data_IF_014443465923
#
_entry.id   IF_014443465923
#
_cell.length_a   1.000
_cell.length_b   1.000
_cell.length_c   1.000
_cell.angle_alpha   90.00
_cell.angle_beta   90.00
_cell.angle_gamma   90.00
#
_symmetry.space_group_name_H-M   'P 1'
#
loop_
_entity.id
_entity.type
_entity.pdbx_description
1 polymer ?
#
# COMPACT_ATOMS: atom_id res chain seq x y z
N UNK A 1 4.95 -40.69 -13.28
CA UNK A 1 3.93 -40.75 -12.58
C UNK A 1 2.62 -40.78 -13.36
N UNK A 2 1.64 -41.93 -12.60
CA UNK A 2 0.79 -41.69 -13.74
C UNK A 2 -0.59 -40.95 -13.33
N UNK A 3 -1.49 -40.59 -14.29
CA UNK A 3 -2.32 -39.35 -14.23
C UNK A 3 -3.15 -39.18 -12.95
N UNK A 4 -3.70 -40.77 -12.53
CA UNK A 4 -4.06 -40.66 -10.96
C UNK A 4 -3.41 -40.38 -9.97
N UNK A 5 -2.21 -40.45 -10.00
CA UNK A 5 -1.13 -40.16 -8.75
C UNK A 5 -0.52 -38.84 -8.37
N UNK A 6 -0.95 -38.69 -9.61
CA UNK A 6 -1.12 -36.57 -10.39
C UNK A 6 -2.62 -36.09 -9.32
N UNK A 7 -3.30 -36.39 -9.69
CA UNK A 7 -4.84 -36.00 -9.59
C UNK A 7 -5.06 -36.11 -7.65
N UNK A 8 -4.75 -37.38 -7.18
CA UNK A 8 -4.59 -37.55 -5.98
C UNK A 8 -3.92 -36.50 -4.51
N UNK A 9 -2.77 -36.52 -4.98
CA UNK A 9 -1.57 -35.19 -4.93
C UNK A 9 -2.40 -33.75 -5.22
N UNK A 10 -3.08 -33.75 -6.43
CA UNK A 10 -3.27 -32.62 -6.21
C UNK A 10 -4.87 -32.14 -5.15
N UNK A 11 -5.87 -33.35 -5.17
CA UNK A 11 -6.33 -32.93 -4.19
C UNK A 11 -6.30 -33.06 -2.58
N UNK A 12 -5.46 -33.70 -2.28
CA UNK A 12 -4.71 -33.19 -0.76
C UNK A 12 -4.35 -31.97 -0.49
N UNK A 13 -3.19 -31.38 -1.54
CA UNK A 13 -3.16 -30.33 -1.58
C UNK A 13 -4.32 -29.08 -1.68
N UNK A 14 -5.30 -29.50 -1.85
CA UNK A 14 -6.57 -28.41 -1.98
C UNK A 14 -7.56 -28.47 -1.17
N UNK A 15 -7.32 -29.75 -0.60
CA UNK A 15 -8.62 -30.16 0.76
C UNK A 15 -7.49 -29.51 1.54
N UNK A 16 -6.17 -29.51 2.21
CA UNK A 16 -5.54 -28.96 2.86
C UNK A 16 -5.22 -27.23 3.06
N UNK A 17 -5.54 -26.82 1.39
CA UNK A 17 -4.93 -25.75 1.69
C UNK A 17 -6.86 -24.78 2.22
N UNK A 18 -7.61 -25.59 2.26
CA UNK A 18 -8.57 -25.27 2.50
C UNK A 18 -9.42 -24.40 1.51
N UNK A 19 -10.82 -23.92 1.28
CA UNK A 19 -11.74 -22.78 0.57
C UNK A 19 -10.95 -21.42 0.79
N UNK A 20 -9.79 -21.42 0.78
CA UNK A 20 -9.41 -20.47 -0.11
C UNK A 20 -9.28 -19.64 -1.24
N UNK A 21 -10.35 -20.17 -1.89
CA UNK A 21 -10.94 -19.76 -3.07
C UNK A 21 -11.77 -18.70 -2.70
N UNK A 22 -10.89 -17.54 -3.45
CA UNK A 22 -11.07 -15.95 -3.29
C UNK A 22 -11.44 -15.59 -1.53
N UNK A 23 -10.31 -15.69 -1.27
CA UNK A 23 -10.23 -14.38 -0.41
C UNK A 23 -10.39 -13.66 -1.11
N UNK A 24 -11.13 -12.97 -1.98
CA UNK A 24 -11.69 -11.71 -2.67
C UNK A 24 -10.29 -11.22 -2.49
N UNK A 25 -9.59 -10.81 -3.48
CA UNK A 25 -8.31 -9.64 -3.14
C UNK A 25 -9.33 -8.81 -3.77
N UNK A 26 -9.59 -8.00 -2.66
CA UNK A 26 -10.22 -6.70 -2.47
C UNK A 26 -9.33 -5.66 -3.18
N UNK A 27 -9.63 -5.53 -4.47
CA UNK A 27 -8.82 -4.27 -5.24
C UNK A 27 -7.80 -3.64 -4.54
N UNK A 28 -6.48 -3.39 -4.38
CA UNK A 28 -5.85 -2.69 -3.53
C UNK A 28 -6.38 -1.24 -3.87
N UNK A 29 -7.56 -0.94 -3.33
CA UNK A 29 -8.38 0.83 -3.49
C UNK A 29 -7.41 2.00 -2.73
N UNK A 30 -6.73 2.19 -3.77
CA UNK A 30 -6.04 3.37 -2.53
C UNK A 30 -7.02 4.35 -2.32
N UNK A 31 -7.23 4.94 -1.93
CA UNK A 31 -7.83 5.85 -1.02
C UNK A 31 -7.68 7.34 -1.74
N UNK A 32 -8.78 8.24 -1.94
CA UNK A 32 -8.63 9.69 -2.78
C UNK A 32 -7.50 10.35 -2.40
N UNK A 33 -6.41 10.57 -2.86
CA UNK A 33 -5.17 11.80 -2.58
C UNK A 33 -6.07 12.83 -1.98
N UNK A 34 -5.76 13.39 -0.87
CA UNK A 34 -6.19 14.68 -0.22
C UNK A 34 -4.71 16.14 -0.16
N UNK A 35 -4.45 16.52 -1.24
CA UNK A 35 -3.42 17.93 -0.91
C UNK A 35 -4.13 19.21 -0.79
N UNK A 36 -3.69 19.78 0.21
CA UNK A 36 -3.49 21.28 0.20
C UNK A 36 -2.12 22.07 0.22
N UNK A 37 -2.04 22.99 -0.56
CA UNK A 37 -1.23 24.16 -0.95
C UNK A 37 -1.34 25.68 -0.09
N UNK A 38 -0.38 25.40 1.07
CA UNK A 38 -0.23 26.85 2.00
C UNK A 38 1.27 27.58 1.67
N UNK A 39 1.25 28.32 0.62
CA UNK A 39 2.50 28.73 -0.39
C UNK A 39 3.53 27.71 -1.06
N UNK A 40 4.60 28.20 -0.43
CA UNK A 40 5.52 26.88 -0.76
C UNK A 40 5.37 25.73 -0.11
N UNK A 41 4.71 25.18 0.87
CA UNK A 41 4.32 23.90 1.60
C UNK A 41 3.47 23.20 1.27
N UNK A 42 3.34 22.01 0.28
CA UNK A 42 2.18 20.77 -0.04
C UNK A 42 1.76 19.88 1.26
N UNK A 43 0.99 20.24 1.46
CA UNK A 43 0.38 19.17 2.90
C UNK A 43 -0.71 18.03 1.96
N UNK A 44 -0.05 16.65 2.43
CA UNK A 44 -0.76 15.75 2.36
C UNK A 44 -1.77 15.37 3.61
N UNK A 45 -3.26 15.52 3.41
CA UNK A 45 -3.76 15.66 4.57
C UNK A 45 -4.21 13.75 5.14
N UNK A 46 -4.72 12.95 4.25
CA UNK A 46 -4.45 11.58 4.19
C UNK A 46 -3.97 10.66 4.41
N UNK A 47 -2.21 11.01 4.97
CA UNK A 47 -0.79 10.16 4.77
C UNK A 47 -1.44 9.18 5.52
N UNK A 48 -2.29 9.39 7.09
CA UNK A 48 -2.13 8.05 7.51
C UNK A 48 -3.03 6.82 7.25
N UNK A 49 -3.56 7.05 6.09
CA UNK A 49 -4.18 5.61 5.02
C UNK A 49 -3.23 5.34 4.19
N UNK A 50 -2.89 5.43 3.53
CA UNK A 50 -1.98 4.77 2.69
C UNK A 50 -1.11 4.13 2.88
N UNK A 51 -0.35 4.39 4.18
CA UNK A 51 0.71 2.97 4.83
C UNK A 51 -0.41 2.03 5.84
N UNK A 52 -1.53 2.41 5.84
CA UNK A 52 -2.27 1.00 6.23
C UNK A 52 -3.02 0.79 5.12
N UNK A 53 -3.08 1.15 4.45
CA UNK A 53 -3.87 -0.01 3.35
C UNK A 53 -2.71 -0.55 2.53
N UNK A 54 -1.23 -0.26 2.68
CA UNK A 54 -0.23 -0.67 1.77
C UNK A 54 0.26 -1.89 3.04
N UNK A 55 0.11 -1.88 4.34
CA UNK A 55 0.59 -2.59 5.35
C UNK A 55 2.37 -2.87 5.36
N UNK A 56 2.54 -0.92 5.78
CA UNK A 56 3.53 -0.26 5.54
C UNK A 56 3.82 0.32 6.57
N UNK A 57 4.82 0.83 7.42
CA UNK A 57 5.72 1.49 8.06
C UNK A 57 5.42 2.75 7.38
N UNK A 58 4.94 4.25 8.14
CA UNK A 58 4.66 5.10 7.82
C UNK A 58 5.64 6.22 7.01
N UNK A 59 6.83 6.09 8.03
CA UNK A 59 8.42 6.50 7.93
C UNK A 59 8.79 6.13 6.50
N UNK A 60 8.72 4.56 6.07
CA UNK A 60 9.63 4.24 5.17
C UNK A 60 8.60 5.04 3.60
N UNK A 61 7.58 4.84 3.72
CA UNK A 61 6.49 5.18 2.71
C UNK A 61 6.95 7.17 2.35
N UNK A 62 7.56 7.62 3.52
CA UNK A 62 7.69 9.31 3.91
C UNK A 62 8.99 9.06 3.28
N UNK A 63 9.97 8.14 3.43
CA UNK A 63 11.45 7.99 2.67
C UNK A 63 11.43 8.07 1.04
N UNK A 64 10.48 7.27 0.62
CA UNK A 64 10.23 6.51 -0.53
C UNK A 64 9.83 7.85 -1.37
N UNK A 65 8.97 8.59 -0.97
CA UNK A 65 8.30 10.07 -1.49
C UNK A 65 8.91 10.93 -1.59
N UNK A 66 9.86 11.10 -0.32
CA UNK A 66 11.18 12.03 0.11
C UNK A 66 12.06 12.10 -1.22
N UNK A 67 12.40 10.97 -1.58
CA UNK A 67 13.67 10.41 -2.58
C UNK A 67 12.72 10.68 -4.32
N UNK A 68 11.56 10.74 -4.38
CA UNK A 68 11.17 10.52 -5.19
C UNK A 68 10.64 11.62 -5.90
N UNK A 69 10.10 12.84 -4.97
CA UNK A 69 9.88 14.18 -5.32
C UNK A 69 11.13 15.26 -4.97
N UNK A 70 12.39 14.48 -4.89
CA UNK A 70 13.36 15.06 -4.69
C UNK A 70 13.30 16.22 -3.24
N UNK A 71 12.51 16.18 -2.63
CA UNK A 71 11.91 17.19 -1.31
C UNK A 71 11.81 16.92 -0.13
N UNK A 72 12.66 17.67 0.85
CA UNK A 72 12.59 16.76 2.05
C UNK A 72 10.96 17.18 2.77
N UNK A 73 10.61 15.65 3.32
CA UNK A 73 9.54 15.35 3.65
C UNK A 73 9.53 15.78 4.95
N UNK A 74 8.21 15.97 5.99
CA UNK A 74 8.46 15.87 7.53
C UNK A 74 6.87 15.18 7.92
N UNK A 75 6.63 14.90 8.64
CA UNK A 75 5.71 14.03 9.40
C UNK A 75 4.84 15.06 10.27
N UNK A 76 3.82 15.15 10.39
CA UNK A 76 2.98 15.99 11.54
C UNK A 76 1.89 14.82 11.53
N UNK A 77 2.27 14.01 12.67
CA UNK A 77 1.42 13.21 13.01
C UNK A 77 0.49 12.65 11.72
N UNK A 78 -0.67 13.01 11.55
CA UNK A 78 -1.13 12.23 10.34
C UNK A 78 -1.10 12.83 8.98
N UNK A 79 -0.82 13.95 8.61
CA UNK A 79 0.01 14.71 7.75
C UNK A 79 0.78 14.29 7.35
N UNK A 80 1.61 14.69 6.36
CA UNK A 80 2.49 14.88 5.83
C UNK A 80 2.54 15.87 4.94
N UNK A 81 4.09 16.43 5.55
CA UNK A 81 4.54 18.13 4.70
C UNK A 81 5.46 17.62 3.88
N UNK A 82 5.26 18.53 2.78
CA UNK A 82 6.63 18.26 1.64
C UNK A 82 6.78 19.98 1.45
N UNK A 83 8.21 20.46 1.10
CA UNK A 83 8.62 21.67 1.22
C UNK A 83 8.99 21.94 -0.19
N UNK A 84 7.43 22.36 -1.34
CA UNK A 84 7.68 23.08 -2.06
C UNK A 84 6.67 23.04 -2.86
N UNK A 85 6.18 24.14 -3.27
CA UNK A 85 5.09 23.95 -4.65
C UNK A 85 5.23 23.23 -5.77
N UNK A 86 4.92 21.84 -6.15
CA UNK A 86 5.24 21.31 -7.41
C UNK A 86 3.32 21.11 -7.73
N UNK A 87 3.02 21.53 -9.04
CA UNK A 87 1.79 21.18 -9.65
C UNK A 87 1.83 20.00 -10.20
#
# INVERSE_FOLDING_TARGET
MTKSDYETLLKRIQDKLGDSKKVSTARFELPVVDVMWEGQKTFLRNFSEFPKVLRRDPDKVLQYLSKEFAVPAERLGDKAMFVGRRA
#
